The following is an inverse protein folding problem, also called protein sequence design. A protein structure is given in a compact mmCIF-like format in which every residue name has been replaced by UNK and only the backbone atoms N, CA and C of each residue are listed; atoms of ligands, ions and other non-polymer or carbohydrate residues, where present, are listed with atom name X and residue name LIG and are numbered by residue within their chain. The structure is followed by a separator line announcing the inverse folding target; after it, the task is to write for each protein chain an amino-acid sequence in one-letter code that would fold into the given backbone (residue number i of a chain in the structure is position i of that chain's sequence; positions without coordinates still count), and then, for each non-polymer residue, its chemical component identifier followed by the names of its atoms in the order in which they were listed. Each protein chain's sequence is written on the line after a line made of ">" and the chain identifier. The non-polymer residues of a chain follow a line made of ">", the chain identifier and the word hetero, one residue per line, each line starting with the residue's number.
data_IF_176437517924
#
_entry.id   IF_176437517924
#
_cell.length_a   1.000
_cell.length_b   1.000
_cell.length_c   1.000
_cell.angle_alpha   90.00
_cell.angle_beta   90.00
_cell.angle_gamma   90.00
#
_symmetry.space_group_name_H-M   'P 1'
#
loop_
_entity.id
_entity.type
_entity.pdbx_description
1 polymer ?
#
# COMPACT_ATOMS: atom_id res chain seq x y z
N UNK A 1 -55.03 -20.12 8.31
CA UNK A 1 -55.46 -18.53 7.87
C UNK A 1 -54.56 -18.82 6.29
N UNK A 2 -55.75 -18.03 5.44
CA UNK A 2 -55.08 -18.19 4.31
C UNK A 2 -54.19 -16.67 3.52
N UNK A 3 -52.98 -17.32 3.45
CA UNK A 3 -52.02 -15.76 3.52
C UNK A 3 -52.00 -15.54 1.87
N UNK A 4 -53.12 -15.75 0.99
CA UNK A 4 -53.14 -15.81 -0.21
C UNK A 4 -54.27 -14.34 -0.27
N UNK A 5 -53.78 -13.48 -0.84
CA UNK A 5 -54.80 -12.02 -1.47
C UNK A 5 -55.80 -12.57 -2.28
N UNK A 6 -57.13 -12.21 -1.68
CA UNK A 6 -58.06 -12.08 -2.16
C UNK A 6 -58.82 -11.76 -3.67
N UNK A 7 -57.72 -9.97 -3.91
CA UNK A 7 -57.79 -9.58 -5.35
C UNK A 7 -56.93 -9.67 -6.17
N UNK A 8 -57.35 -9.40 -7.78
CA UNK A 8 -56.35 -9.92 -8.53
C UNK A 8 -55.50 -9.16 -8.95
N UNK A 9 -55.27 -7.74 -8.54
CA UNK A 9 -54.41 -6.88 -8.57
C UNK A 9 -53.42 -7.12 -7.13
N UNK A 10 -54.17 -7.44 -6.02
CA UNK A 10 -52.89 -8.14 -5.04
C UNK A 10 -52.48 -9.17 -5.22
N UNK A 11 -52.65 -10.36 -5.76
CA UNK A 11 -51.93 -11.74 -6.35
C UNK A 11 -51.14 -10.99 -7.60
N UNK A 12 -50.96 -10.15 -8.40
CA UNK A 12 -50.12 -9.95 -9.38
C UNK A 12 -49.26 -8.75 -8.86
N UNK A 13 -49.01 -8.44 -7.46
CA UNK A 13 -48.33 -7.94 -7.24
C UNK A 13 -47.27 -8.85 -6.12
N UNK A 14 -47.78 -9.45 -5.48
CA UNK A 14 -47.65 -10.35 -4.96
C UNK A 14 -46.36 -11.15 -6.04
N UNK A 15 -47.11 -11.48 -6.53
CA UNK A 15 -46.05 -12.55 -7.93
C UNK A 15 -44.57 -11.89 -8.09
N UNK A 16 -44.87 -10.40 -8.45
CA UNK A 16 -44.27 -9.56 -9.00
C UNK A 16 -43.14 -9.27 -7.93
N UNK A 17 -43.39 -9.30 -6.71
CA UNK A 17 -42.40 -9.21 -5.33
C UNK A 17 -42.18 -10.92 -5.07
N UNK A 18 -42.42 -11.20 -5.42
CA UNK A 18 -42.07 -12.93 -5.23
C UNK A 18 -41.09 -13.35 -6.29
N UNK A 19 -40.82 -12.76 -7.70
CA UNK A 19 -40.02 -12.94 -8.47
C UNK A 19 -38.56 -12.03 -8.23
N UNK A 20 -39.14 -10.86 -7.87
CA UNK A 20 -38.09 -9.82 -7.58
C UNK A 20 -37.25 -9.51 -6.60
N UNK A 21 -37.70 -10.49 -5.85
CA UNK A 21 -36.77 -10.15 -4.25
C UNK A 21 -35.70 -11.49 -4.25
N UNK A 22 -35.99 -12.69 -4.82
CA UNK A 22 -35.32 -13.29 -5.48
C UNK A 22 -33.83 -13.04 -6.40
N UNK A 23 -34.42 -12.28 -7.48
CA UNK A 23 -33.51 -11.47 -8.29
C UNK A 23 -32.40 -10.58 -7.46
N UNK A 24 -33.12 -9.82 -7.01
CA UNK A 24 -32.41 -8.84 -6.17
C UNK A 24 -31.52 -9.32 -5.28
N UNK A 25 -32.28 -10.23 -4.39
CA UNK A 25 -30.68 -10.94 -3.21
C UNK A 25 -29.85 -11.59 -4.23
N UNK A 26 -29.84 -12.43 -5.48
CA UNK A 26 -29.03 -13.23 -5.87
C UNK A 26 -28.24 -12.40 -6.99
N UNK A 27 -28.84 -10.45 -7.44
CA UNK A 27 -27.88 -9.65 -7.33
C UNK A 27 -26.97 -8.94 -6.25
N UNK A 28 -27.27 -8.37 -5.24
CA UNK A 28 -27.20 -7.99 -4.26
C UNK A 28 -25.84 -9.20 -3.71
N UNK A 29 -26.04 -10.40 -3.86
CA UNK A 29 -25.29 -11.04 -3.16
C UNK A 29 -23.73 -11.58 -3.92
N UNK A 30 -24.30 -11.78 -5.30
CA UNK A 30 -23.20 -11.69 -6.71
C UNK A 30 -22.56 -10.12 -6.63
N UNK A 31 -22.67 -9.35 -6.68
CA UNK A 31 -21.91 -8.23 -5.87
C UNK A 31 -21.40 -7.81 -5.13
N UNK A 32 -21.63 -8.69 -3.59
CA UNK A 32 -20.93 -8.66 -2.38
C UNK A 32 -19.70 -9.94 -3.01
N UNK A 33 -20.04 -10.97 -3.67
CA UNK A 33 -19.13 -11.54 -4.12
C UNK A 33 -17.95 -11.03 -4.63
N UNK A 34 -17.98 -10.98 -5.83
CA UNK A 34 -17.48 -10.11 -6.75
C UNK A 34 -16.11 -8.42 -5.82
N UNK A 35 -17.02 -8.39 -4.93
CA UNK A 35 -16.18 -7.24 -4.10
C UNK A 35 -15.61 -7.75 -2.93
N UNK A 36 -15.45 -9.13 -2.54
CA UNK A 36 -14.42 -9.81 -1.61
C UNK A 36 -13.23 -9.98 -1.96
N UNK A 37 -12.57 -9.49 -3.56
CA UNK A 37 -11.17 -9.67 -3.80
C UNK A 37 -10.73 -8.81 -3.86
N UNK A 38 -11.35 -7.45 -3.93
CA UNK A 38 -11.14 -5.98 -4.26
C UNK A 38 -10.22 -5.28 -3.01
N UNK A 39 -10.50 -5.57 -2.18
CA UNK A 39 -9.60 -4.58 -0.31
C UNK A 39 -8.23 -5.37 -0.40
N UNK A 40 -6.87 -4.42 -1.14
CA UNK A 40 -5.63 -4.75 -0.77
C UNK A 40 -5.29 -4.14 0.62
N UNK A 41 -4.82 -4.60 1.70
CA UNK A 41 -4.66 -3.78 3.08
C UNK A 41 -3.55 -3.72 2.76
N UNK A 42 -2.50 -2.35 3.23
CA UNK A 42 -1.68 -1.94 3.79
C UNK A 42 -0.92 -2.26 5.14
N UNK A 43 0.38 -3.12 4.92
CA UNK A 43 0.81 -3.37 6.25
C UNK A 43 2.68 -2.52 5.94
N UNK A 44 3.03 -2.56 7.19
CA UNK A 44 4.58 -2.14 7.40
C UNK A 44 4.86 -3.61 8.02
N UNK A 45 6.43 -3.15 8.13
CA UNK A 45 7.15 -5.10 7.96
C UNK A 45 6.91 -5.66 9.44
N UNK A 46 7.09 -3.73 10.19
CA UNK A 46 6.44 -5.03 11.70
C UNK A 46 4.69 -4.74 11.85
N UNK A 47 4.07 -4.23 11.74
CA UNK A 47 2.49 -4.86 11.77
C UNK A 47 2.09 -5.97 10.55
N UNK A 48 3.20 -6.39 9.56
CA UNK A 48 2.73 -7.75 8.82
C UNK A 48 2.98 -9.15 10.06
N UNK A 49 4.09 -8.92 10.42
CA UNK A 49 4.60 -9.87 11.57
C UNK A 49 3.48 -10.04 12.38
N UNK A 50 3.42 -8.86 12.70
CA UNK A 50 2.35 -9.17 14.02
C UNK A 50 0.76 -9.51 13.98
N UNK A 51 0.59 -9.44 12.43
CA UNK A 51 -0.87 -9.54 12.17
C UNK A 51 -0.57 -10.70 11.83
N UNK A 52 0.40 -11.68 11.64
CA UNK A 52 0.23 -13.03 10.80
C UNK A 52 -0.32 -13.18 9.36
N UNK A 53 0.19 -12.36 9.08
CA UNK A 53 -0.38 -12.40 7.42
C UNK A 53 -0.68 -13.33 6.67
N UNK A 54 -1.46 -14.10 6.56
CA UNK A 54 -1.86 -15.59 6.03
C UNK A 54 -1.48 -15.83 4.47
N UNK A 55 -0.28 -16.42 4.12
CA UNK A 55 0.00 -17.08 3.05
C UNK A 55 -0.88 -16.96 1.67
N UNK A 56 -0.74 -16.57 0.39
CA UNK A 56 -2.30 -16.08 -0.69
C UNK A 56 -2.74 -15.31 -0.92
N UNK A 57 -2.56 -14.46 -0.09
CA UNK A 57 -3.04 -13.07 0.18
C UNK A 57 -2.70 -12.10 -0.62
N UNK A 58 -3.10 -11.52 -0.85
CA UNK A 58 -2.49 -10.14 -1.91
C UNK A 58 -2.74 -8.77 -1.02
N UNK A 59 -1.44 -7.93 -0.53
CA UNK A 59 -1.02 -7.02 0.45
C UNK A 59 -0.11 -6.27 -0.11
N UNK A 60 -0.03 -4.25 0.27
CA UNK A 60 0.64 -3.65 0.18
C UNK A 60 1.73 -3.38 1.04
N UNK A 61 2.63 -3.98 1.05
CA UNK A 61 3.86 -3.54 1.81
C UNK A 61 4.75 -2.35 1.65
N UNK A 62 4.66 -1.68 2.54
CA UNK A 62 5.07 -0.37 2.38
C UNK A 62 6.34 -0.48 3.39
N UNK A 63 7.71 0.10 3.19
CA UNK A 63 8.74 0.48 3.93
C UNK A 63 9.99 1.41 3.24
N UNK A 64 11.22 0.70 3.56
CA UNK A 64 12.06 1.64 3.12
C UNK A 64 13.16 0.27 2.52
N UNK A 65 13.72 0.33 1.61
CA UNK A 65 14.83 -0.46 1.11
C UNK A 65 15.62 -0.77 1.47
N UNK A 66 16.29 -1.98 1.65
CA UNK A 66 17.25 -2.02 3.04
C UNK A 66 18.72 -1.87 2.07
N UNK A 67 19.37 -1.09 2.51
CA UNK A 67 21.05 -0.53 1.49
C UNK A 67 21.90 -2.11 1.69
N UNK A 68 22.26 -2.67 0.74
CA UNK A 68 22.82 -3.47 0.00
C UNK A 68 21.83 -5.15 -0.09
N UNK A 69 20.76 -4.53 0.25
CA UNK A 69 20.19 -5.84 -0.28
C UNK A 69 19.09 -6.44 -1.57
N UNK A 70 19.61 -5.23 -2.49
CA UNK A 70 19.30 -5.39 -3.85
C UNK A 70 19.82 -6.19 -5.05
N UNK A 71 19.20 -7.28 -4.92
CA UNK A 71 20.30 -8.26 -6.20
C UNK A 71 18.93 -8.47 -7.11
N UNK A 72 19.80 -8.17 -8.39
CA UNK A 72 19.31 -8.88 -9.57
C UNK A 72 19.26 -9.84 -9.93
N UNK A 73 18.92 -10.69 -10.93
CA UNK A 73 19.24 -11.81 -11.61
C UNK A 73 19.49 -11.84 -13.14
N UNK A 74 20.02 -12.52 -14.19
CA UNK A 74 19.53 -12.55 -15.23
C UNK A 74 18.43 -12.62 -15.76
N UNK A 75 17.69 -13.50 -15.45
CA UNK A 75 16.17 -13.87 -15.18
C UNK A 75 15.58 -12.41 -15.21
N UNK A 76 15.73 -11.04 -15.29
CA UNK A 76 14.63 -10.30 -14.76
C UNK A 76 13.93 -10.66 -13.79
N UNK A 77 14.55 -10.81 -12.33
CA UNK A 77 13.90 -11.34 -11.23
C UNK A 77 15.05 -10.51 -10.09
N UNK A 78 14.16 -9.68 -9.40
CA UNK A 78 14.92 -8.56 -8.28
C UNK A 78 14.36 -9.02 -6.98
N UNK A 79 15.63 -9.61 -6.30
CA UNK A 79 15.25 -9.32 -4.73
C UNK A 79 15.79 -8.60 -4.06
N UNK A 80 15.08 -8.04 -3.16
CA UNK A 80 15.33 -6.92 -1.83
C UNK A 80 14.76 -7.20 -0.69
N UNK A 81 15.20 -6.51 -0.39
CA UNK A 81 14.61 -6.71 1.08
C UNK A 81 13.45 -5.00 1.48
N UNK A 82 12.53 -5.11 2.28
CA UNK A 82 11.73 -3.90 2.48
C UNK A 82 11.84 -3.79 4.36
N UNK A 83 12.55 -3.03 4.57
CA UNK A 83 12.87 -2.36 5.99
C UNK A 83 11.64 -1.35 7.05
N UNK A 84 11.73 -1.75 8.12
CA UNK A 84 11.08 -0.43 9.04
C UNK A 84 12.28 -0.61 10.38
N UNK A 85 12.17 0.35 11.17
CA UNK A 85 12.90 -0.04 12.17
C UNK A 85 12.66 -0.93 13.08
N UNK A 86 12.38 -2.00 13.05
CA UNK A 86 12.05 -2.87 14.00
C UNK A 86 12.02 -4.41 12.77
N UNK A 87 11.67 -4.84 11.75
CA UNK A 87 11.01 -6.03 11.22
C UNK A 87 11.91 -5.74 9.46
N UNK A 88 11.90 -7.16 9.00
CA UNK A 88 12.20 -6.93 7.47
C UNK A 88 11.65 -8.37 6.98
N UNK A 89 11.45 -7.86 5.96
CA UNK A 89 10.48 -8.99 4.51
C UNK A 89 11.32 -9.28 3.48
N UNK A 90 11.56 -10.13 3.16
CA UNK A 90 12.06 -9.97 1.64
C UNK A 90 11.23 -9.89 0.48
N UNK A 91 11.40 -9.49 -0.68
CA UNK A 91 10.84 -9.08 -1.69
C UNK A 91 11.07 -9.86 -2.56
N UNK A 92 10.43 -10.60 -3.55
CA UNK A 92 10.70 -11.19 -5.17
C UNK A 92 10.02 -10.33 -6.10
N UNK A 93 10.50 -9.60 -6.82
CA UNK A 93 10.12 -8.85 -7.78
C UNK A 93 10.47 -9.60 -9.62
N UNK A 94 9.70 -9.94 -10.59
CA UNK A 94 10.26 -9.89 -11.55
C UNK A 94 9.28 -8.99 -12.45
N UNK A 95 10.35 -8.33 -13.22
CA UNK A 95 9.81 -7.38 -14.22
C UNK A 95 10.61 -5.79 -13.93
N UNK A 96 10.71 -4.56 -14.92
CA UNK A 96 11.19 -3.92 -14.67
C UNK A 96 10.97 -2.74 -13.47
N UNK A 97 12.16 -2.96 -12.58
CA UNK A 97 11.77 -1.45 -11.74
C UNK A 97 11.84 -0.20 -12.00
N UNK A 98 10.68 0.19 -11.23
CA UNK A 98 10.46 2.34 -11.40
C UNK A 98 11.93 2.78 -11.13
N UNK A 99 11.86 3.97 -12.00
CA UNK A 99 13.42 5.01 -12.28
C UNK A 99 14.23 5.19 -11.29
N UNK A 100 12.93 5.36 -10.36
CA UNK A 100 12.82 5.98 -8.95
C UNK A 100 13.58 4.95 -7.79
N UNK A 101 13.31 3.70 -8.18
CA UNK A 101 13.80 2.50 -7.24
C UNK A 101 15.29 2.99 -6.88
N UNK A 102 15.27 2.88 -5.41
CA UNK A 102 16.97 3.07 -4.90
C UNK A 102 16.83 2.51 -3.70
N UNK A 103 17.94 2.09 -3.13
CA UNK A 103 18.43 1.59 -2.19
C UNK A 103 18.05 2.93 -0.72
N UNK A 104 17.42 2.47 0.65
CA UNK A 104 17.22 3.75 1.50
C UNK A 104 16.06 4.25 0.98
N UNK A 105 15.38 4.14 -0.52
CA UNK A 105 13.86 4.56 -0.89
C UNK A 105 13.17 4.21 -0.38
N UNK A 106 12.24 4.98 0.09
CA UNK A 106 10.49 4.50 0.72
C UNK A 106 10.53 3.85 -0.94
N UNK A 107 9.38 2.78 -0.44
CA UNK A 107 8.84 2.06 -1.30
C UNK A 107 7.33 1.03 -1.06
N UNK A 108 6.44 1.01 -2.15
CA UNK A 108 5.16 0.10 -1.46
C UNK A 108 4.97 -0.48 -2.97
N UNK A 109 5.21 -2.11 -2.33
CA UNK A 109 4.90 -3.10 -3.09
C UNK A 109 4.09 -3.88 -2.78
N UNK A 110 3.08 -4.39 -4.08
CA UNK A 110 1.55 -4.69 -3.61
C UNK A 110 1.89 -6.34 -4.13
N UNK A 111 1.79 -6.88 -3.96
CA UNK A 111 2.15 -8.69 -4.35
C UNK A 111 1.29 -9.24 -3.25
N UNK A 112 1.49 -10.89 -3.79
CA UNK A 112 0.84 -12.16 -3.17
C UNK A 112 1.71 -12.20 -1.65
N UNK A 113 1.29 -12.47 -0.40
CA UNK A 113 2.23 -13.15 0.42
C UNK A 113 2.69 -14.73 0.45
N UNK A 114 3.97 -15.21 0.26
CA UNK A 114 4.05 -16.63 -0.16
C UNK A 114 5.19 -16.95 1.29
N UNK A 115 5.27 -16.39 2.03
CA UNK A 115 5.63 -16.90 3.54
C UNK A 115 5.61 -15.92 5.04
N UNK A 116 6.07 -16.14 5.95
CA UNK A 116 5.99 -15.44 6.87
C UNK A 116 6.76 -14.23 6.76
N UNK A 117 7.67 -14.36 6.26
CA UNK A 117 8.35 -12.86 5.93
C UNK A 117 8.68 -12.31 4.54
N UNK A 118 8.07 -13.36 3.45
CA UNK A 118 8.09 -13.02 2.04
C UNK A 118 6.99 -12.84 1.49
N UNK A 119 6.71 -11.89 -0.08
CA UNK A 119 6.14 -11.10 -1.06
C UNK A 119 6.55 -11.56 -1.77
N UNK A 120 5.92 -12.05 -2.74
CA UNK A 120 6.14 -11.92 -4.38
C UNK A 120 5.14 -10.98 -5.01
N UNK A 121 5.68 -9.76 -5.32
CA UNK A 121 5.46 -8.41 -5.33
C UNK A 121 4.96 -8.70 -7.12
N UNK A 122 3.77 -8.35 -7.07
CA UNK A 122 3.31 -7.86 -8.85
C UNK A 122 3.41 -6.66 -9.29
N UNK A 123 3.33 -5.17 -8.37
CA UNK A 123 4.10 -4.17 -8.71
C UNK A 123 4.50 -3.39 -7.61
N UNK A 124 5.84 -2.68 -7.86
CA UNK A 124 6.46 -2.16 -7.22
C UNK A 124 6.45 -0.17 -7.44
N UNK A 125 5.77 0.21 -6.52
CA UNK A 125 6.16 1.96 -6.79
C UNK A 125 7.06 2.54 -5.61
N UNK A 126 8.43 3.26 -6.59
CA UNK A 126 9.52 3.89 -5.13
C UNK A 126 8.25 5.17 -5.12
N UNK A 127 8.11 5.61 -3.91
CA UNK A 127 7.85 7.37 -3.45
C UNK A 127 8.47 7.92 -3.81
N UNK A 128 8.79 9.12 -4.48
CA UNK A 128 9.45 10.41 -4.22
C UNK A 128 9.65 10.30 -2.51
N UNK A 129 10.54 10.98 -2.44
CA UNK A 129 10.65 11.97 -1.45
C UNK A 129 10.31 13.31 -1.57
N UNK A 130 9.39 13.88 -1.87
CA UNK A 130 8.99 14.83 -2.54
C UNK A 130 8.72 15.62 -0.93
N UNK A 131 10.34 16.21 -0.56
CA UNK A 131 10.16 17.38 0.24
C UNK A 131 9.91 18.38 -0.62
N UNK A 132 8.42 18.52 -1.47
CA UNK A 132 7.75 19.40 -2.63
C UNK A 132 7.59 20.49 -0.99
N UNK A 133 7.95 21.59 -1.17
CA UNK A 133 7.72 22.54 0.14
C UNK A 133 7.28 23.35 -1.61
N UNK A 134 5.81 23.94 -1.21
CA UNK A 134 5.59 24.97 -2.96
C UNK A 134 6.39 26.39 -2.56
N UNK A 135 6.90 27.24 -3.75
CA UNK A 135 7.93 27.98 -3.71
C UNK A 135 7.39 29.47 -2.61
N UNK A 136 5.98 29.39 -2.24
CA UNK A 136 5.67 30.20 -1.65
C UNK A 136 5.53 30.07 -0.26
N UNK A 137 5.50 28.79 0.28
CA UNK A 137 5.90 28.47 1.40
C UNK A 137 7.25 28.32 2.26
N UNK A 138 8.01 28.08 0.90
CA UNK A 138 9.26 28.49 1.30
C UNK A 138 9.91 29.19 1.03
N UNK A 139 9.42 30.70 0.55
CA UNK A 139 9.67 31.79 0.81
C UNK A 139 8.94 32.74 2.43
N UNK A 140 8.20 32.21 3.07
CA UNK A 140 7.40 32.28 3.79
C UNK A 140 8.51 31.85 5.28
N UNK A 141 8.90 30.64 4.66
CA UNK A 141 10.02 30.25 5.96
C UNK A 141 11.10 30.46 6.07
N UNK A 142 11.67 31.24 5.14
CA UNK A 142 13.39 31.69 4.71
C UNK A 142 12.79 33.24 5.22
N UNK A 143 11.98 33.45 5.38
CA UNK A 143 11.42 34.99 6.45
C UNK A 143 11.41 35.04 7.77
N UNK A 144 11.02 33.66 8.17
CA UNK A 144 10.26 33.31 9.60
C UNK A 144 12.29 33.24 9.92
N UNK A 145 13.15 32.80 9.16
CA UNK A 145 14.23 32.10 9.90
C UNK A 145 14.40 30.66 10.04
N UNK A 146 13.42 29.83 9.36
CA UNK A 146 13.13 28.41 10.08
C UNK A 146 13.66 27.57 8.99
N UNK A 147 13.76 27.98 7.63
CA UNK A 147 14.01 26.98 6.19
C UNK A 147 15.82 26.62 6.53
N UNK A 148 15.94 25.55 6.69
CA UNK A 148 16.86 24.64 6.63
C UNK A 148 17.24 23.91 5.67
N UNK A 149 17.81 24.00 4.60
CA UNK A 149 18.08 23.79 3.05
C UNK A 149 18.42 22.05 2.97
N UNK A 150 19.27 21.78 4.25
CA UNK A 150 19.99 21.10 4.44
C UNK A 150 20.21 20.21 5.82
N UNK A 151 18.83 19.97 5.98
CA UNK A 151 17.98 18.88 7.30
C UNK A 151 18.55 17.51 6.71
N UNK A 152 19.47 16.55 6.04
CA UNK A 152 19.61 15.71 5.18
C UNK A 152 21.49 15.67 4.78
N UNK A 153 22.15 16.54 4.91
CA UNK A 153 23.88 16.63 4.81
C UNK A 153 24.41 16.85 5.97
N UNK A 154 25.16 16.39 6.79
CA UNK A 154 25.78 16.73 7.96
C UNK A 154 26.66 17.41 7.29
N UNK A 155 27.02 18.51 7.41
CA UNK A 155 28.51 19.46 7.69
C UNK A 155 28.92 19.47 8.99
N UNK A 156 30.23 19.48 8.82
CA UNK A 156 30.65 19.52 10.33
C UNK A 156 30.50 20.74 10.34
N UNK A 157 30.21 21.64 11.90
CA UNK A 157 30.15 22.68 12.50
C UNK A 157 31.85 23.42 12.36
N UNK A 158 31.11 24.41 11.27
CA UNK A 158 32.99 25.80 11.52
C UNK A 158 32.99 26.04 13.18
N UNK A 159 34.54 25.05 13.02
CA UNK A 159 35.12 25.04 14.62
C UNK A 159 35.13 26.71 14.40
N UNK A 160 34.66 27.46 15.73
CA UNK A 160 34.72 28.95 16.07
C UNK A 160 35.81 29.25 16.77
N UNK A 161 37.30 30.15 16.14
CA UNK A 161 38.13 29.96 16.70
C UNK A 161 38.22 31.02 17.42
N UNK A 162 38.92 30.91 18.68
CA UNK A 162 38.94 31.84 19.85
C UNK A 162 39.32 32.88 19.71
N UNK A 163 39.15 34.47 19.57
CA UNK A 163 39.75 35.39 19.64
C UNK A 163 41.10 35.37 20.45
N UNK A 164 42.26 35.61 19.86
CA UNK A 164 43.07 36.51 20.62
C UNK A 164 42.78 38.00 20.90
#
# INVERSE_FOLDING_TARGET
>A
MSLWPKSVKARRRLTIFLIAAPVFIAAVALSLYALKGTVVYFYTPAQWIEARVPTGKTVRLGGLVKPGSVVKTPDGVTRFTVQDKLKEIAVVYKGELPDLFREGQGVVCEGEVTGATSLKATQVLAKHDEKYIPKNVQKELEKQGEWRPEAGMDKPKPVQRPFQ
#
